data_IF_006171327473
#
_entry.id   IF_006171327473
#
_cell.length_a   1.000
_cell.length_b   1.000
_cell.length_c   1.000
_cell.angle_alpha   90.00
_cell.angle_beta   90.00
_cell.angle_gamma   90.00
#
_symmetry.space_group_name_H-M   'P 1'
#
loop_
_entity.id
_entity.type
_entity.pdbx_description
1 polymer ?
#
# COMPACT_ATOMS: atom_id res chain seq x y z
N UNK A 1 -69.38 59.09 -7.70
CA UNK A 1 -68.13 58.85 -6.94
C UNK A 1 -68.22 58.07 -5.93
N UNK A 2 -67.40 56.46 -5.82
CA UNK A 2 -67.83 55.67 -4.92
C UNK A 2 -65.68 55.64 -4.08
N UNK A 3 -65.99 55.60 -3.14
CA UNK A 3 -64.55 55.56 -2.27
C UNK A 3 -64.69 53.91 -2.35
N UNK A 4 -63.62 53.35 -2.40
CA UNK A 4 -63.16 52.40 -1.50
C UNK A 4 -61.26 52.15 -1.52
N UNK A 5 -61.27 51.07 -0.22
CA UNK A 5 -60.75 51.07 1.12
C UNK A 5 -59.48 50.17 0.67
N UNK A 6 -58.44 50.64 0.50
CA UNK A 6 -57.35 49.55 1.12
C UNK A 6 -57.12 48.37 1.97
N UNK A 7 -56.81 47.27 1.85
CA UNK A 7 -56.75 46.37 2.34
C UNK A 7 -54.92 46.00 2.36
N UNK A 8 -54.22 45.94 3.61
CA UNK A 8 -52.95 45.76 3.54
C UNK A 8 -52.91 44.16 3.31
N UNK A 9 -52.11 43.28 2.88
CA UNK A 9 -51.17 42.24 3.34
C UNK A 9 -49.69 41.44 3.06
N UNK A 10 -49.17 41.07 4.13
CA UNK A 10 -47.48 41.06 4.70
C UNK A 10 -46.79 40.77 3.82
N UNK A 11 -46.01 41.23 3.57
CA UNK A 11 -44.76 40.19 2.99
C UNK A 11 -43.88 38.76 3.83
N UNK A 12 -43.96 37.71 3.71
CA UNK A 12 -42.91 36.64 3.83
C UNK A 12 -42.04 36.72 3.15
N UNK A 13 -40.58 36.51 3.57
CA UNK A 13 -39.00 36.54 2.78
C UNK A 13 -39.01 35.00 3.13
N UNK A 14 -39.05 34.17 2.31
CA UNK A 14 -38.13 33.07 1.79
C UNK A 14 -36.93 32.65 2.17
N UNK A 15 -36.20 32.27 2.98
CA UNK A 15 -34.49 32.36 2.98
C UNK A 15 -34.51 30.91 2.54
N UNK A 16 -33.98 30.57 1.04
CA UNK A 16 -33.33 29.24 0.31
C UNK A 16 -31.73 29.04 0.98
N UNK A 17 -31.95 27.75 2.19
CA UNK A 17 -30.44 27.61 2.75
C UNK A 17 -30.08 26.88 1.49
N UNK A 18 -28.27 26.88 0.94
CA UNK A 18 -27.94 26.51 0.04
C UNK A 18 -27.65 25.04 0.82
N UNK A 19 -28.14 24.05 -0.13
CA UNK A 19 -27.71 22.49 -0.50
C UNK A 19 -26.40 22.43 -0.44
N UNK A 20 -25.57 21.55 0.33
CA UNK A 20 -24.29 21.18 0.03
C UNK A 20 -23.42 20.80 -1.40
N UNK A 21 -23.13 20.97 -2.28
CA UNK A 21 -23.05 20.30 -3.66
C UNK A 21 -22.25 19.45 -2.86
N UNK A 22 -22.71 17.81 -3.49
CA UNK A 22 -21.71 16.52 -3.35
C UNK A 22 -20.51 16.82 -4.05
N UNK A 23 -19.54 16.19 -3.12
CA UNK A 23 -18.33 16.53 -4.45
C UNK A 23 -18.25 14.88 -4.78
N UNK A 24 -18.25 15.21 -6.44
CA UNK A 24 -18.03 14.25 -7.17
C UNK A 24 -16.82 13.70 -7.18
N UNK A 25 -17.15 12.04 -6.39
CA UNK A 25 -15.54 11.22 -6.23
C UNK A 25 -15.25 10.54 -7.23
N UNK A 26 -14.28 11.79 -8.14
CA UNK A 26 -13.57 10.81 -9.75
C UNK A 26 -13.52 9.92 -9.12
N UNK A 27 -14.11 8.98 -10.20
CA UNK A 27 -14.12 7.32 -10.59
C UNK A 27 -12.69 7.28 -11.05
N UNK A 28 -11.56 7.10 -10.44
CA UNK A 28 -9.77 6.37 -10.64
C UNK A 28 -10.61 5.33 -11.74
N UNK A 29 -9.98 5.16 -12.92
CA UNK A 29 -9.83 4.26 -13.90
C UNK A 29 -8.79 2.87 -13.03
N UNK A 30 -9.93 1.79 -12.97
CA UNK A 30 -8.58 0.20 -12.47
C UNK A 30 -7.57 0.87 -13.21
N UNK A 31 -6.24 0.16 -12.77
CA UNK A 31 -5.51 0.30 -13.18
C UNK A 31 -5.00 -1.26 -13.56
N UNK A 32 -5.15 -0.96 -14.94
CA UNK A 32 -4.28 -2.74 -14.94
C UNK A 32 -2.90 -3.40 -14.45
N UNK A 33 -3.23 -4.46 -14.07
CA UNK A 33 -1.81 -4.75 -13.64
C UNK A 33 -0.85 -5.64 -14.33
N UNK A 34 0.12 -4.96 -15.06
CA UNK A 34 1.26 -4.95 -15.76
C UNK A 34 2.51 -5.24 -15.61
N UNK A 35 2.76 -6.03 -14.19
CA UNK A 35 4.16 -6.08 -13.79
C UNK A 35 3.85 -7.34 -13.21
N UNK A 36 5.19 -7.81 -12.74
CA UNK A 36 5.31 -9.74 -12.83
C UNK A 36 6.59 -9.58 -11.52
N UNK A 37 6.29 -9.50 -10.17
CA UNK A 37 7.76 -9.42 -9.42
C UNK A 37 7.76 -10.77 -9.44
N UNK A 38 9.20 -11.27 -9.27
CA UNK A 38 9.79 -12.88 -9.14
C UNK A 38 11.09 -12.50 -9.19
N UNK A 39 11.43 -12.25 -7.82
CA UNK A 39 12.57 -13.10 -7.48
C UNK A 39 12.67 -13.86 -6.81
N UNK A 40 13.70 -14.94 -7.32
CA UNK A 40 13.69 -16.57 -6.87
C UNK A 40 12.35 -17.34 -6.41
N UNK A 41 11.36 -16.63 -7.25
CA UNK A 41 9.80 -17.32 -7.27
C UNK A 41 10.08 -18.98 -7.31
N UNK A 42 11.02 -19.40 -7.90
CA UNK A 42 11.12 -20.95 -7.87
C UNK A 42 11.13 -21.71 -6.61
N UNK A 43 11.82 -21.08 -5.45
CA UNK A 43 11.66 -21.20 -3.83
C UNK A 43 10.47 -21.24 -3.71
N UNK A 44 9.66 -20.59 -4.12
CA UNK A 44 7.87 -20.68 -3.70
C UNK A 44 7.11 -20.86 -4.39
N UNK A 45 7.29 -22.28 -5.51
CA UNK A 45 6.65 -22.80 -6.14
C UNK A 45 5.55 -21.34 -6.99
N UNK A 46 6.02 -20.55 -7.38
CA UNK A 46 5.73 -19.35 -7.72
C UNK A 46 4.53 -19.37 -9.15
N UNK A 47 3.20 -19.15 -8.81
CA UNK A 47 2.44 -18.99 -9.76
C UNK A 47 1.37 -17.85 -9.83
N UNK A 48 1.03 -17.09 -10.86
CA UNK A 48 0.26 -16.14 -10.87
C UNK A 48 -0.67 -16.08 -12.46
N UNK A 49 -1.62 -15.36 -12.41
CA UNK A 49 -2.56 -14.80 -13.08
C UNK A 49 -2.57 -13.72 -13.24
N UNK A 50 -1.87 -12.97 -14.00
CA UNK A 50 -1.59 -11.35 -14.19
C UNK A 50 -3.51 -10.94 -14.76
N UNK A 51 -4.10 -11.29 -15.39
CA UNK A 51 -5.48 -10.93 -15.82
C UNK A 51 -6.46 -10.93 -14.60
N UNK A 52 -6.43 -11.84 -13.87
CA UNK A 52 -7.42 -11.90 -12.54
C UNK A 52 -6.64 -11.36 -11.22
N UNK A 53 -5.60 -10.99 -11.44
CA UNK A 53 -4.12 -10.49 -10.61
C UNK A 53 -4.15 -11.69 -9.27
N UNK A 54 -4.31 -12.76 -9.40
CA UNK A 54 -4.12 -14.03 -8.76
C UNK A 54 -2.64 -14.05 -8.54
N UNK A 55 -2.37 -14.45 -7.61
CA UNK A 55 -1.03 -14.92 -6.96
C UNK A 55 -0.86 -16.70 -6.08
N UNK A 56 -0.33 -17.02 -6.36
CA UNK A 56 -0.11 -17.96 -5.33
C UNK A 56 1.50 -18.45 -5.11
N UNK A 57 1.76 -19.17 -3.78
CA UNK A 57 2.77 -19.24 -3.44
C UNK A 57 3.05 -19.84 -2.43
N UNK A 58 3.83 -20.98 -2.28
CA UNK A 58 3.98 -22.36 -1.32
C UNK A 58 5.31 -22.57 -1.30
N UNK A 59 6.17 -22.15 -0.20
CA UNK A 59 7.37 -22.53 0.42
C UNK A 59 7.48 -23.28 1.47
N UNK A 60 9.06 -23.47 1.11
CA UNK A 60 9.76 -24.46 2.36
C UNK A 60 11.21 -24.31 2.37
N UNK A 61 10.70 -23.34 3.91
CA UNK A 61 12.41 -23.37 4.01
C UNK A 61 13.83 -22.74 2.60
N UNK A 62 12.92 -21.38 2.15
CA UNK A 62 13.62 -21.02 1.27
C UNK A 62 14.79 -19.82 1.57
N UNK A 63 15.48 -19.62 1.31
CA UNK A 63 16.89 -18.73 1.36
C UNK A 63 15.93 -17.59 1.64
N UNK A 64 15.48 -16.50 0.68
CA UNK A 64 14.90 -15.40 0.16
C UNK A 64 13.99 -15.29 -1.18
N UNK A 65 12.89 -15.17 -1.18
CA UNK A 65 12.13 -14.76 -2.21
C UNK A 65 11.17 -13.12 -2.19
N UNK A 66 11.01 -12.54 -3.29
CA UNK A 66 9.86 -11.62 -3.50
C UNK A 66 8.94 -11.92 -4.70
N UNK A 67 7.86 -12.66 -4.15
CA UNK A 67 7.07 -12.56 -5.83
C UNK A 67 5.49 -11.81 -5.86
N UNK A 68 4.96 -11.56 -6.38
CA UNK A 68 3.80 -10.39 -6.47
C UNK A 68 3.36 -10.31 -7.53
N UNK A 69 2.25 -9.11 -7.56
CA UNK A 69 1.68 -8.86 -8.75
C UNK A 69 1.60 -7.34 -8.54
N UNK A 70 1.64 -6.78 -9.82
CA UNK A 70 1.20 -4.79 -9.51
C UNK A 70 1.38 -4.00 -10.82
N UNK A 71 2.14 -2.77 -10.70
CA UNK A 71 2.30 -2.13 -11.95
C UNK A 71 3.78 -1.61 -11.71
N UNK A 72 4.13 -1.68 -13.29
CA UNK A 72 5.58 -1.33 -13.56
C UNK A 72 6.31 0.05 -13.32
N UNK A 73 5.01 0.58 -12.85
CA UNK A 73 5.07 2.59 -12.28
C UNK A 73 4.52 2.26 -11.32
N UNK A 74 5.09 2.65 -9.95
CA UNK A 74 4.42 3.53 -8.93
C UNK A 74 3.91 4.36 -8.88
N UNK A 75 3.01 4.93 -8.25
CA UNK A 75 2.39 6.03 -7.78
C UNK A 75 2.28 5.95 -6.42
N UNK A 76 2.02 7.34 -6.05
CA UNK A 76 2.13 7.82 -4.62
C UNK A 76 0.76 7.73 -4.33
N UNK A 77 -0.78 7.96 -5.49
CA UNK A 77 -1.98 7.93 -4.64
C UNK A 77 -2.52 6.31 -4.76
N UNK A 78 -1.97 5.50 -5.68
CA UNK A 78 -2.67 3.84 -5.55
C UNK A 78 -3.52 3.77 -4.34
N UNK A 79 -4.49 2.96 -4.30
CA UNK A 79 -5.63 2.15 -3.62
C UNK A 79 -4.76 1.28 -3.96
N UNK A 80 -4.42 -0.40 -3.05
CA UNK A 80 -4.49 -1.27 -3.54
C UNK A 80 -5.39 -2.27 -3.20
N UNK A 81 -5.75 -3.36 -3.45
CA UNK A 81 -7.15 -3.95 -3.05
C UNK A 81 -6.32 -5.22 -3.28
N UNK A 82 -6.18 -6.03 -1.81
CA UNK A 82 -6.13 -7.68 -1.57
C UNK A 82 -6.81 -7.94 -1.26
N UNK A 83 -6.68 -9.47 -1.29
CA UNK A 83 -7.63 -10.74 -0.12
C UNK A 83 -6.92 -11.81 -0.49
N UNK A 84 -7.00 -13.26 0.48
CA UNK A 84 -7.41 -14.34 0.57
C UNK A 84 -6.63 -14.90 1.14
N UNK A 85 -5.60 -16.09 0.95
CA UNK A 85 -5.48 -16.74 2.05
C UNK A 85 -3.82 -16.51 2.68
N UNK A 86 -3.29 -16.56 3.89
CA UNK A 86 -2.02 -16.52 3.77
C UNK A 86 -1.63 -17.06 5.25
N UNK A 87 -0.53 -17.99 5.09
CA UNK A 87 0.18 -18.94 6.15
C UNK A 87 1.30 -18.49 6.14
N UNK A 88 2.02 -18.86 7.42
CA UNK A 88 3.33 -18.89 7.81
C UNK A 88 3.90 -19.25 8.74
N UNK A 89 4.69 -20.32 9.20
CA UNK A 89 5.40 -20.51 10.20
C UNK A 89 6.44 -19.61 11.13
N UNK A 90 7.19 -18.98 10.18
CA UNK A 90 8.18 -17.86 10.22
C UNK A 90 8.89 -17.18 9.47
N UNK A 91 8.98 -16.00 9.65
CA UNK A 91 10.08 -15.27 8.22
C UNK A 91 9.57 -15.28 6.99
N UNK A 92 8.49 -14.53 6.88
CA UNK A 92 7.85 -13.92 6.05
C UNK A 92 6.62 -13.02 6.35
N UNK A 93 6.49 -11.71 5.21
CA UNK A 93 5.97 -10.47 5.25
C UNK A 93 4.85 -10.96 4.30
N UNK A 94 3.02 -10.30 3.84
CA UNK A 94 2.06 -9.96 3.08
C UNK A 94 2.15 -8.40 3.41
N UNK A 95 2.70 -7.81 1.95
CA UNK A 95 3.09 -6.70 2.24
C UNK A 95 2.99 -5.84 0.55
N UNK A 96 2.38 -4.51 0.76
CA UNK A 96 3.00 -3.55 -0.45
C UNK A 96 4.42 -3.48 -0.57
N UNK A 97 4.70 -3.82 -1.86
CA UNK A 97 6.35 -3.50 -2.29
C UNK A 97 7.28 -2.80 -3.15
N UNK A 98 7.93 -2.41 -3.03
CA UNK A 98 8.62 -1.17 -4.51
C UNK A 98 9.63 -0.45 -3.93
N UNK A 99 10.14 0.45 -5.46
CA UNK A 99 11.24 1.08 -5.09
C UNK A 99 10.90 2.60 -5.44
N UNK A 100 12.35 3.53 -5.01
CA UNK A 100 12.13 4.39 -5.83
C UNK A 100 13.37 4.39 -6.16
N UNK A 101 13.92 5.05 -7.78
CA UNK A 101 14.93 5.32 -8.61
C UNK A 101 16.17 5.61 -7.83
N UNK A 102 16.09 7.41 -7.22
CA UNK A 102 16.81 8.00 -6.48
C UNK A 102 16.14 8.72 -5.59
N UNK A 103 16.40 9.14 -4.35
CA UNK A 103 17.43 8.12 -3.83
C UNK A 103 16.65 6.97 -4.57
N UNK A 104 17.75 5.98 -4.72
CA UNK A 104 17.80 4.38 -4.29
C UNK A 104 17.02 4.12 -2.65
N UNK A 105 15.54 3.88 -3.11
CA UNK A 105 15.28 3.32 -1.93
C UNK A 105 13.71 2.17 -1.94
N UNK A 106 14.24 1.02 -1.32
CA UNK A 106 13.01 -0.01 -1.10
C UNK A 106 12.25 0.59 -0.22
N UNK A 107 10.82 0.14 -0.24
CA UNK A 107 9.44 0.47 0.84
C UNK A 107 8.77 -0.60 0.78
N UNK A 108 8.22 -0.87 2.13
CA UNK A 108 7.03 -1.91 2.48
C UNK A 108 6.41 -1.49 2.88
N UNK A 109 4.44 -1.91 3.00
CA UNK A 109 3.67 -1.36 4.24
C UNK A 109 3.28 -3.24 3.94
N UNK A 110 3.40 -3.41 5.19
CA UNK A 110 3.55 -5.01 5.99
C UNK A 110 1.80 -4.72 6.59
N UNK A 111 0.99 -5.54 5.73
CA UNK A 111 -0.15 -6.16 6.63
C UNK A 111 -0.25 -7.47 7.07
N UNK A 112 0.46 -7.95 6.85
CA UNK A 112 0.48 -9.28 7.89
C UNK A 112 2.41 -9.76 7.72
N UNK A 113 2.45 -10.33 8.96
CA UNK A 113 4.23 -10.93 8.94
C UNK A 113 3.98 -11.86 10.45
N UNK A 114 5.44 -12.67 10.33
CA UNK A 114 5.80 -13.40 11.12
C UNK A 114 7.16 -13.12 11.91
N UNK A 115 7.64 -12.07 11.38
CA UNK A 115 8.85 -11.49 11.70
C UNK A 115 8.59 -9.58 11.80
N UNK A 116 8.67 -9.01 12.93
CA UNK A 116 8.85 -7.52 12.93
C UNK A 116 10.05 -6.81 11.94
N UNK A 117 9.89 -6.21 10.88
CA UNK A 117 10.91 -5.37 10.40
C UNK A 117 11.37 -4.55 11.31
N UNK A 118 11.22 -3.82 12.20
CA UNK A 118 11.42 -2.78 12.74
C UNK A 118 11.67 -3.43 14.43
N UNK A 119 12.04 -4.24 14.01
CA UNK A 119 12.63 -5.11 15.45
C UNK A 119 14.41 -5.57 14.84
N UNK A 120 14.90 -5.53 13.79
CA UNK A 120 15.91 -5.76 13.48
C UNK A 120 16.80 -4.68 13.86
N UNK A 121 18.05 -5.01 14.47
CA UNK A 121 19.41 -4.31 14.87
C UNK A 121 19.94 -2.90 13.40
N UNK A 122 19.75 -2.02 14.39
CA UNK A 122 20.14 -0.47 13.19
C UNK A 122 18.67 -0.01 12.63
N UNK A 123 17.72 -0.65 12.69
CA UNK A 123 16.34 0.11 12.37
C UNK A 123 15.60 1.53 13.27
N UNK A 124 15.54 2.43 12.65
CA UNK A 124 15.27 3.80 13.27
C UNK A 124 14.01 3.29 13.59
N UNK A 125 12.91 3.30 14.76
CA UNK A 125 11.41 3.94 14.31
C UNK A 125 11.59 5.69 14.47
N UNK A 126 10.81 5.72 13.35
CA UNK A 126 10.41 7.18 13.27
C UNK A 126 9.02 7.64 13.08
N UNK A 127 8.73 6.92 13.47
CA UNK A 127 6.88 7.43 13.97
C UNK A 127 5.83 6.44 13.78
N UNK A 128 4.67 7.04 13.66
CA UNK A 128 4.13 5.65 13.19
C UNK A 128 2.63 6.71 12.56
N UNK A 129 1.60 6.29 11.70
CA UNK A 129 0.60 6.40 10.69
C UNK A 129 -0.61 5.83 10.89
N UNK A 130 -2.10 6.19 11.23
CA UNK A 130 -3.47 5.68 11.09
C UNK A 130 -3.70 5.04 9.63
N UNK A 131 -3.62 4.40 9.23
CA UNK A 131 -4.88 4.37 7.74
C UNK A 131 -5.43 2.63 7.59
N UNK A 132 -6.27 3.14 7.17
CA UNK A 132 -7.36 1.80 6.66
C UNK A 132 -7.54 0.88 7.76
N UNK A 133 -8.14 1.78 9.07
CA UNK A 133 -8.30 0.69 10.35
C UNK A 133 -7.14 0.28 11.25
N UNK A 134 -5.86 0.63 11.11
CA UNK A 134 -5.19 0.57 11.89
C UNK A 134 -3.86 0.97 11.73
N UNK A 135 -2.89 1.43 13.41
CA UNK A 135 -1.75 2.09 13.35
C UNK A 135 -0.77 1.01 12.63
N UNK A 136 0.00 1.72 12.05
CA UNK A 136 0.85 1.49 11.36
C UNK A 136 2.41 2.07 12.86
N UNK A 137 3.04 0.98 12.77
CA UNK A 137 4.66 1.35 13.23
C UNK A 137 5.48 1.72 11.70
N UNK A 138 6.16 2.97 11.83
CA UNK A 138 7.20 3.60 10.84
C UNK A 138 8.50 3.21 11.28
N UNK A 139 8.92 2.38 10.43
CA UNK A 139 10.54 2.49 11.16
C UNK A 139 11.10 2.70 9.29
N UNK A 140 12.73 3.05 9.77
CA UNK A 140 13.71 3.17 8.27
C UNK A 140 15.18 2.68 8.76
N UNK A 141 15.86 2.20 7.51
CA UNK A 141 17.33 1.53 7.50
C UNK A 141 17.51 1.51 6.73
N UNK A 142 19.11 1.65 6.62
CA UNK A 142 19.83 1.52 5.45
C UNK A 142 20.96 0.65 4.74
N UNK A 143 20.78 -0.41 4.32
CA UNK A 143 21.14 -1.62 3.66
C UNK A 143 22.40 -0.98 3.00
N UNK A 144 23.33 -1.49 3.30
CA UNK A 144 25.00 -1.56 3.15
C UNK A 144 25.18 -2.46 1.84
N UNK A 145 25.48 -2.20 0.81
CA UNK A 145 26.10 -3.33 -0.17
C UNK A 145 25.44 -4.16 -0.62
N UNK A 146 24.13 -4.26 -0.14
CA UNK A 146 23.18 -5.29 -0.54
C UNK A 146 22.48 -5.17 -1.92
N UNK A 147 22.22 -6.47 -2.47
CA UNK A 147 21.23 -6.59 -3.76
C UNK A 147 19.96 -5.34 -4.10
N UNK A 148 20.01 -5.18 -5.10
CA UNK A 148 18.91 -3.54 -5.25
C UNK A 148 18.43 -4.31 -7.08
N UNK A 149 17.71 -3.15 -7.05
CA UNK A 149 16.85 -3.01 -8.46
C UNK A 149 18.09 -2.82 -10.01
N UNK A 150 19.32 -2.14 -9.24
CA UNK A 150 20.25 -1.84 -10.12
C UNK A 150 21.60 -2.62 -9.68
N UNK A 151 21.69 -3.63 -9.01
CA UNK A 151 22.56 -4.26 -8.48
C UNK A 151 23.26 -4.13 -7.02
N UNK A 152 24.53 -4.35 -7.16
CA UNK A 152 25.17 -4.12 -5.58
C UNK A 152 24.79 -2.92 -5.39
N UNK A 153 24.30 -2.29 -4.64
CA UNK A 153 24.12 -1.03 -3.85
C UNK A 153 24.08 -0.75 -2.26
N UNK A 154 24.09 0.83 -1.31
CA UNK A 154 23.74 1.03 -0.48
C UNK A 154 22.24 1.67 -1.29
N UNK A 155 21.45 1.45 -0.03
CA UNK A 155 20.03 2.47 -0.16
C UNK A 155 19.12 2.11 1.04
N UNK A 156 18.13 3.32 0.82
CA UNK A 156 17.11 3.03 2.24
C UNK A 156 16.06 2.21 2.34
N UNK A 157 16.08 2.01 2.89
CA UNK A 157 14.47 1.00 3.59
C UNK A 157 13.73 1.77 4.01
N UNK A 158 12.29 1.65 3.75
CA UNK A 158 11.13 2.54 4.24
C UNK A 158 9.99 1.28 4.51
N UNK A 159 9.49 1.12 5.67
CA UNK A 159 8.52 0.58 6.45
C UNK A 159 7.40 0.65 7.27
N UNK A 160 5.80 0.69 6.39
CA UNK A 160 5.01 0.41 8.09
C UNK A 160 4.56 -0.86 7.95
N UNK A 161 4.59 -1.14 9.28
CA UNK A 161 4.34 -2.34 10.02
C UNK A 161 2.74 -2.33 10.56
N UNK A 162 1.71 -2.81 9.96
CA UNK A 162 0.51 -2.97 10.32
C UNK A 162 0.88 -3.38 12.13
N UNK A 163 0.05 -3.16 13.05
CA UNK A 163 -0.16 -3.50 14.22
C UNK A 163 -1.50 -4.51 14.38
N UNK A 164 -2.26 -4.26 13.59
CA UNK A 164 -3.96 -5.27 13.66
C UNK A 164 -3.99 -5.92 12.24
N UNK A 165 -2.64 -6.94 12.29
CA UNK A 165 -2.74 -7.81 11.08
C UNK A 165 -3.79 -8.26 10.69
N UNK A 166 -3.89 -8.41 9.06
CA UNK A 166 -5.17 -8.60 8.59
C UNK A 166 -4.25 -9.29 7.12
N UNK A 167 -5.08 -10.34 6.19
CA UNK A 167 -5.13 -11.29 5.10
C UNK A 167 -5.71 -10.48 3.80
N UNK A 168 -6.65 -9.66 4.55
CA UNK A 168 -7.44 -8.89 3.39
C UNK A 168 -7.80 -7.30 3.54
N UNK A 169 -8.06 -6.65 2.61
CA UNK A 169 -8.43 -5.34 2.83
C UNK A 169 -7.84 -4.22 0.96
N UNK A 170 -8.20 -2.83 2.02
CA UNK A 170 -7.44 -1.86 0.90
C UNK A 170 -6.22 -1.22 1.74
N UNK A 171 -5.17 -0.88 0.94
CA UNK A 171 -4.06 -0.06 1.20
C UNK A 171 -3.92 0.69 0.38
N UNK A 172 -3.92 2.23 1.47
CA UNK A 172 -4.16 3.58 0.90
C UNK A 172 -2.77 4.10 0.96
N UNK A 173 -2.12 3.85 -0.24
CA UNK A 173 -0.65 4.06 -0.21
C UNK A 173 -0.59 5.68 0.23
N UNK A 174 -1.34 6.17 -0.08
CA UNK A 174 -0.84 7.62 -0.06
C UNK A 174 -0.73 8.31 1.56
N UNK A 175 -1.54 7.43 2.26
CA UNK A 175 -1.12 8.02 3.49
C UNK A 175 0.43 7.40 4.29
N UNK A 176 0.57 6.24 4.18
CA UNK A 176 2.43 5.47 3.93
C UNK A 176 3.27 6.25 3.54
N UNK A 177 3.33 7.34 2.18
CA UNK A 177 4.19 7.59 1.78
C UNK A 177 4.28 9.29 2.12
N UNK A 178 2.82 9.92 2.77
CA UNK A 178 2.81 10.94 2.99
C UNK A 178 3.59 11.41 4.73
N UNK A 179 2.99 10.04 5.23
CA UNK A 179 3.76 9.83 6.34
C UNK A 179 5.48 10.08 6.74
N UNK A 180 5.97 9.33 5.88
CA UNK A 180 7.40 8.80 5.37
C UNK A 180 8.07 10.09 4.70
N UNK A 181 7.66 10.77 4.08
CA UNK A 181 7.97 12.16 3.63
C UNK A 181 8.38 13.34 5.05
N UNK A 182 7.66 13.27 5.74
CA UNK A 182 8.10 13.36 7.22
C UNK A 182 9.69 12.95 7.99
N UNK A 183 10.21 11.63 7.47
CA UNK A 183 11.02 11.23 7.91
C UNK A 183 12.19 11.09 7.13
N UNK A 184 12.23 11.63 5.51
CA UNK A 184 13.03 11.86 4.41
C UNK A 184 13.06 11.19 3.19
N UNK A 185 11.83 10.49 3.08
CA UNK A 185 11.49 9.70 2.07
C UNK A 185 10.75 10.45 0.69
N UNK A 186 11.52 10.47 -0.21
CA UNK A 186 11.36 11.34 -1.39
C UNK A 186 10.18 11.60 -1.88
N UNK A 187 9.34 10.59 -2.20
CA UNK A 187 7.86 9.88 -2.85
C UNK A 187 7.49 10.31 -4.01
N UNK A 188 9.25 10.47 -4.93
CA UNK A 188 8.99 10.34 -6.62
C UNK A 188 10.33 9.88 -7.12
N UNK A 189 9.71 9.47 -8.20
CA UNK A 189 10.69 8.62 -8.83
C UNK A 189 10.42 6.94 -8.90
N UNK A 190 9.54 6.74 -8.85
CA UNK A 190 9.13 5.67 -8.57
C UNK A 190 9.41 4.48 -9.55
N UNK A 191 9.49 3.29 -9.37
CA UNK A 191 9.93 2.22 -9.79
C UNK A 191 8.83 1.51 -9.84
N UNK A 192 8.67 0.24 -9.85
CA UNK A 192 7.59 -0.84 -9.86
C UNK A 192 7.30 -0.78 -8.55
N UNK A 193 5.67 -1.32 -8.37
CA UNK A 193 5.02 -0.77 -7.10
C UNK A 193 3.69 -2.41 -7.02
N UNK A 194 4.43 -2.90 -6.30
CA UNK A 194 3.51 -4.77 -6.32
C UNK A 194 2.67 -4.95 -5.24
N UNK A 195 1.65 -5.63 -5.16
CA UNK A 195 1.87 -6.62 -3.92
C UNK A 195 2.30 -7.54 -3.86
N UNK A 196 2.92 -8.10 -2.53
CA UNK A 196 3.91 -8.97 -2.64
C UNK A 196 3.69 -10.23 -1.59
N UNK A 197 4.29 -11.25 -1.82
CA UNK A 197 4.59 -12.29 -0.48
C UNK A 197 6.22 -12.31 -0.65
N UNK A 198 7.08 -11.97 0.49
CA UNK A 198 7.87 -12.52 0.49
C UNK A 198 8.81 -13.22 1.77
N UNK A 199 9.15 -14.21 1.91
CA UNK A 199 9.91 -14.80 2.69
C UNK A 199 11.31 -15.61 2.23
N UNK A 200 12.25 -15.75 3.78
CA UNK A 200 13.53 -15.88 3.89
C UNK A 200 13.76 -16.99 5.18
N UNK A 201 12.90 -17.71 5.15
CA UNK A 201 13.39 -19.11 5.83
C UNK A 201 11.53 -19.61 6.69
N UNK A 202 11.73 -20.30 7.01
CA UNK A 202 10.23 -20.94 7.46
C UNK A 202 9.19 -22.18 6.37
N UNK A 203 8.11 -22.62 6.62
CA UNK A 203 7.25 -22.73 5.83
C UNK A 203 5.65 -22.07 5.51
N UNK A 204 5.49 -22.42 4.38
CA UNK A 204 3.59 -21.32 4.47
C UNK A 204 3.70 -21.28 2.91
N UNK A 205 2.03 -20.53 2.67
CA UNK A 205 1.60 -20.66 1.49
C UNK A 205 0.84 -19.37 1.82
N UNK A 206 0.71 -18.59 0.18
CA UNK A 206 -0.56 -17.73 0.01
C UNK A 206 -1.20 -18.11 -1.04
N UNK A 207 -2.31 -17.92 -1.26
CA UNK A 207 -3.40 -17.83 -2.31
C UNK A 207 -4.26 -16.36 -2.70
N UNK A 208 -3.73 -15.35 -3.13
CA UNK A 208 -4.27 -14.14 -3.31
C UNK A 208 -4.88 -13.65 -4.22
N UNK A 209 -5.65 -12.66 -4.55
CA UNK A 209 -6.06 -11.75 -5.31
C UNK A 209 -5.72 -10.48 -5.07
N UNK A 210 -5.08 -9.28 -6.06
CA UNK A 210 -4.81 -8.40 -6.30
C UNK A 210 -5.33 -7.60 -7.59
N UNK A 211 -6.15 -6.49 -7.05
CA UNK A 211 -6.77 -5.35 -7.94
C UNK A 211 -6.31 -3.68 -7.19
N UNK A 212 -6.16 -2.89 -8.24
CA UNK A 212 -5.80 -1.36 -7.99
C UNK A 212 -6.20 -0.25 -8.90
#
# INVERSE_FOLDING_TARGET
MKFSTVLATLAGSAIASPVPAEESKALVKRQSINYVQNYNGNLANFQYNQGTGGIHADWNNPSDFVVGLGWSQGTSYRVINFGGQYTTSSSSYLTVYGWLNSPLTEYYIVENYSFDPCSVSNTQVVGSVTSDGSTYKICKHTQVNQPSIVGTATFGQYFSVRQNKRSSGSVTVANHFNAWKKSGFAASNYNYQVFAVEAFGGSGSANLQVSG
#
